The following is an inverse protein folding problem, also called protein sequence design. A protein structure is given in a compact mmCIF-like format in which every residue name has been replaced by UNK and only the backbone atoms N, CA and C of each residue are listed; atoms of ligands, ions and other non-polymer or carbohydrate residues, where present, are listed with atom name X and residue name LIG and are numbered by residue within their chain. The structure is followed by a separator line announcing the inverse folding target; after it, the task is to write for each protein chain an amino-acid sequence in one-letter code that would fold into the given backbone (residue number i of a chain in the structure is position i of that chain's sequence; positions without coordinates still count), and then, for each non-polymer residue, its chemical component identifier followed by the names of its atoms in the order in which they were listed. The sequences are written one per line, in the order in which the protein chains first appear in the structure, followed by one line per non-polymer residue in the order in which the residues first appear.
data_IF_065289970399
#
_entry.id   IF_065289970399
#
_cell.length_a   1.000
_cell.length_b   1.000
_cell.length_c   1.000
_cell.angle_alpha   90.00
_cell.angle_beta   90.00
_cell.angle_gamma   90.00
#
_symmetry.space_group_name_H-M   'P 1'
#
loop_
_entity.id
_entity.type
_entity.pdbx_description
1 polymer ?
#
# COMPACT_ATOMS: atom_id res chain seq x y z
N UNK A 1 -27.85 -24.84 -12.40
CA UNK A 1 -26.53 -24.21 -12.60
C UNK A 1 -26.34 -22.96 -13.32
N UNK A 2 -26.83 -23.30 -14.68
CA UNK A 2 -26.62 -22.32 -15.63
C UNK A 2 -27.40 -20.54 -15.80
N UNK A 3 -28.55 -20.37 -15.17
CA UNK A 3 -28.77 -19.48 -14.98
C UNK A 3 -27.85 -17.60 -14.05
N UNK A 4 -26.93 -18.37 -13.56
CA UNK A 4 -26.28 -17.55 -13.13
C UNK A 4 -24.54 -16.89 -14.04
N UNK A 5 -24.27 -17.46 -15.08
CA UNK A 5 -23.51 -16.42 -15.65
C UNK A 5 -23.82 -16.01 -16.99
N UNK A 6 -25.09 -16.20 -17.53
CA UNK A 6 -25.52 -15.02 -18.65
C UNK A 6 -25.89 -14.19 -17.58
N UNK A 7 -26.53 -13.89 -16.25
CA UNK A 7 -27.06 -12.58 -15.88
C UNK A 7 -25.53 -12.33 -15.40
N UNK A 8 -24.39 -12.69 -14.77
CA UNK A 8 -23.14 -11.67 -14.16
C UNK A 8 -22.65 -11.43 -15.65
N UNK A 9 -22.78 -12.41 -16.75
CA UNK A 9 -22.56 -11.38 -18.15
C UNK A 9 -23.16 -9.91 -18.31
N UNK A 10 -24.21 -10.19 -18.46
CA UNK A 10 -25.14 -8.90 -18.50
C UNK A 10 -24.83 -7.58 -17.41
N UNK A 11 -24.74 -8.20 -16.29
CA UNK A 11 -24.18 -7.22 -15.07
C UNK A 11 -23.07 -7.22 -14.86
N UNK A 12 -21.90 -7.86 -15.14
CA UNK A 12 -20.40 -7.48 -15.60
C UNK A 12 -19.83 -6.50 -15.06
N UNK A 13 -20.54 -5.50 -16.17
CA UNK A 13 -20.73 -3.48 -15.92
C UNK A 13 -20.72 -3.20 -15.26
N UNK A 14 -21.85 -3.19 -14.49
CA UNK A 14 -22.82 -2.30 -13.08
C UNK A 14 -22.29 -3.27 -12.20
N UNK A 15 -21.67 -4.40 -12.00
CA UNK A 15 -20.71 -4.76 -10.66
C UNK A 15 -19.23 -4.45 -10.75
N UNK A 16 -18.86 -4.12 -11.91
CA UNK A 16 -17.60 -3.74 -11.96
C UNK A 16 -17.27 -2.14 -11.44
N UNK A 17 -18.53 -1.48 -12.17
CA UNK A 17 -18.89 0.13 -11.54
C UNK A 17 -18.57 0.72 -10.32
N UNK A 18 -19.36 -0.41 -9.62
CA UNK A 18 -20.08 -0.21 -8.01
C UNK A 18 -19.19 -0.93 -7.46
N UNK A 19 -17.74 -2.03 -7.59
CA UNK A 19 -16.69 -2.20 -6.71
C UNK A 19 -15.93 -0.99 -7.24
N UNK A 20 -15.66 -0.50 -7.78
CA UNK A 20 -14.53 0.32 -7.92
C UNK A 20 -15.21 2.40 -7.26
N UNK A 21 -16.25 2.14 -7.40
CA UNK A 21 -16.82 3.85 -7.02
C UNK A 21 -17.31 3.63 -5.42
N UNK A 22 -17.21 2.21 -5.16
CA UNK A 22 -17.83 2.36 -3.46
C UNK A 22 -16.09 2.54 -2.81
N UNK A 23 -15.36 1.94 -2.76
CA UNK A 23 -14.11 2.50 -1.89
C UNK A 23 -13.42 3.58 -2.17
N UNK A 24 -13.77 4.26 -3.48
CA UNK A 24 -12.93 5.58 -3.72
C UNK A 24 -13.86 6.45 -2.68
N UNK A 25 -15.07 6.29 -2.99
CA UNK A 25 -16.09 7.56 -2.42
C UNK A 25 -15.99 7.24 -0.56
N UNK A 26 -15.62 6.33 -0.30
CA UNK A 26 -15.65 5.97 1.42
C UNK A 26 -14.08 6.12 1.77
N UNK A 27 -13.21 6.39 0.63
CA UNK A 27 -11.51 6.35 1.56
C UNK A 27 -11.86 8.75 1.17
N UNK A 28 -12.44 8.77 0.23
CA UNK A 28 -12.50 10.16 -0.03
C UNK A 28 -13.51 10.93 1.42
N UNK A 29 -14.49 10.16 2.00
CA UNK A 29 -15.39 10.56 3.15
C UNK A 29 -14.66 10.91 4.35
N UNK A 30 -14.05 9.68 4.58
CA UNK A 30 -12.91 9.31 5.75
C UNK A 30 -11.76 10.54 5.97
N UNK A 31 -11.17 10.52 4.40
CA UNK A 31 -10.07 11.70 4.40
C UNK A 31 -10.95 13.12 4.62
N UNK A 32 -12.00 13.09 5.05
CA UNK A 32 -13.08 14.88 4.91
C UNK A 32 -13.62 14.64 6.24
N UNK A 33 -13.30 13.85 7.20
CA UNK A 33 -13.67 14.43 8.50
C UNK A 33 -12.27 14.66 9.09
N UNK A 34 -12.43 15.60 9.18
CA UNK A 34 -11.30 16.12 10.71
C UNK A 34 -11.54 15.62 12.02
N UNK A 35 -10.33 14.59 12.36
CA UNK A 35 -10.25 14.33 13.57
C UNK A 35 -9.46 15.31 14.51
N UNK A 36 -10.41 16.73 14.93
CA UNK A 36 -9.79 17.02 16.13
C UNK A 36 -9.32 16.51 17.52
N UNK A 37 -7.96 15.83 16.99
CA UNK A 37 -7.47 15.50 18.22
C UNK A 37 -6.49 16.13 18.87
N UNK A 38 -6.88 17.66 19.14
CA UNK A 38 -5.80 18.65 20.01
C UNK A 38 -5.88 18.49 21.36
N UNK A 39 -4.77 18.08 21.76
CA UNK A 39 -4.21 17.31 23.13
C UNK A 39 -3.06 18.15 23.71
N UNK A 40 -3.30 19.31 24.49
CA UNK A 40 -1.79 19.65 25.15
C UNK A 40 -1.52 18.57 26.13
N UNK A 41 -0.29 18.25 26.01
CA UNK A 41 0.63 17.66 27.20
C UNK A 41 2.33 18.12 27.14
N UNK A 42 2.61 17.81 28.39
CA UNK A 42 3.85 17.99 28.61
C UNK A 42 4.27 17.15 29.37
N UNK A 43 5.85 16.40 29.24
CA UNK A 43 6.35 15.18 29.61
C UNK A 43 7.62 16.14 30.23
N UNK A 44 8.82 15.49 31.15
CA UNK A 44 9.92 15.84 32.10
C UNK A 44 10.18 14.08 31.75
N UNK A 45 11.08 13.96 30.90
CA UNK A 45 12.00 12.90 30.64
C UNK A 45 13.15 12.97 31.46
N UNK A 46 13.47 11.83 32.24
CA UNK A 46 14.43 11.75 32.75
C UNK A 46 15.87 10.65 31.93
N UNK A 47 16.72 11.77 31.27
CA UNK A 47 17.63 11.31 29.75
C UNK A 47 18.90 10.24 30.63
N UNK A 48 19.41 10.85 31.95
CA UNK A 48 20.04 10.59 32.59
C UNK A 48 20.62 10.85 33.92
N UNK A 49 20.80 9.69 34.97
CA UNK A 49 20.72 10.27 36.08
C UNK A 49 22.63 9.40 36.97
N UNK A 50 23.32 10.36 37.24
CA UNK A 50 24.84 9.93 37.54
C UNK A 50 25.18 10.27 38.95
N UNK A 51 25.66 9.53 39.46
CA UNK A 51 26.05 9.47 41.44
C UNK A 51 27.65 9.73 40.72
N UNK A 52 27.56 11.20 40.66
CA UNK A 52 29.25 11.81 41.48
C UNK A 52 30.10 10.88 42.08
N UNK A 53 29.72 10.32 43.06
CA UNK A 53 30.42 10.02 44.37
C UNK A 53 29.63 8.20 44.68
N UNK A 54 30.22 6.96 43.65
CA UNK A 54 29.75 5.89 43.60
C UNK A 54 30.95 5.42 44.47
N UNK A 55 31.75 5.88 45.49
CA UNK A 55 32.77 5.34 46.27
C UNK A 55 31.95 4.19 47.76
N UNK A 56 32.39 2.92 46.85
CA UNK A 56 31.85 1.85 47.88
C UNK A 56 32.84 1.61 48.68
N UNK A 57 34.17 1.99 48.67
CA UNK A 57 35.31 1.83 49.89
C UNK A 57 36.11 2.93 49.57
N UNK A 58 36.19 3.93 51.10
CA UNK A 58 36.65 4.56 51.70
C UNK A 58 38.40 4.85 51.49
N UNK A 59 38.60 5.23 50.27
CA UNK A 59 40.23 5.48 49.78
C UNK A 59 40.49 6.27 50.90
N UNK A 60 41.63 5.64 51.79
CA UNK A 60 42.77 6.76 52.75
C UNK A 60 43.40 7.53 52.15
N UNK A 61 43.52 8.57 52.46
CA UNK A 61 44.11 9.97 52.30
C UNK A 61 43.27 10.42 50.91
N UNK A 62 41.67 10.38 50.45
CA UNK A 62 41.24 11.39 49.80
C UNK A 62 39.88 12.20 50.46
N UNK A 63 39.85 13.27 50.39
CA UNK A 63 39.05 13.94 51.21
C UNK A 63 38.42 14.63 50.08
N UNK A 64 36.78 14.76 49.93
CA UNK A 64 36.35 15.03 48.83
C UNK A 64 35.41 16.42 49.48
N UNK A 65 35.76 17.42 49.62
CA UNK A 65 35.11 18.78 50.08
C UNK A 65 34.03 19.37 48.78
N UNK A 66 33.28 19.68 49.62
CA UNK A 66 32.06 20.98 48.77
C UNK A 66 32.09 21.61 49.61
N UNK A 67 32.21 23.20 49.29
CA UNK A 67 31.76 24.32 49.88
C UNK A 67 32.60 24.32 51.49
N UNK A 68 33.79 23.47 51.63
CA UNK A 68 34.35 23.67 52.60
C UNK A 68 33.32 22.04 53.78
N UNK A 69 32.11 21.83 53.29
CA UNK A 69 31.95 20.31 54.12
C UNK A 69 32.89 19.14 53.66
N UNK A 70 32.84 18.14 54.29
CA UNK A 70 33.74 17.13 53.58
C UNK A 70 32.38 15.85 53.37
N UNK A 71 31.82 15.62 52.08
CA UNK A 71 31.13 15.06 51.93
C UNK A 71 30.57 13.39 52.30
N UNK A 72 32.17 13.01 52.44
CA UNK A 72 32.14 11.52 52.98
C UNK A 72 32.00 11.59 54.82
N UNK A 73 32.35 12.14 55.42
CA UNK A 73 31.86 12.65 56.92
C UNK A 73 30.58 13.60 56.95
N UNK A 74 29.83 13.92 56.50
CA UNK A 74 28.57 14.57 56.36
C UNK A 74 27.64 13.62 55.69
N UNK A 75 28.24 12.18 55.43
CA UNK A 75 27.09 11.40 54.38
C UNK A 75 26.25 12.30 53.49
N UNK A 76 26.84 12.77 52.64
CA UNK A 76 26.37 13.64 51.50
C UNK A 76 27.20 12.83 50.45
N UNK A 77 26.09 13.00 49.13
CA UNK A 77 26.41 12.64 48.02
C UNK A 77 25.97 13.96 47.15
N UNK A 78 26.64 13.78 45.36
CA UNK A 78 25.89 14.54 44.47
C UNK A 78 25.91 13.52 43.48
N UNK A 79 24.50 13.49 43.00
CA UNK A 79 23.62 13.48 41.73
C UNK A 79 23.69 14.36 40.66
N UNK A 80 23.91 13.97 39.63
CA UNK A 80 23.29 14.78 38.19
C UNK A 80 22.17 13.95 37.69
N UNK A 81 21.22 15.06 37.45
CA UNK A 81 20.23 14.76 36.39
C UNK A 81 20.06 15.49 35.03
N UNK A 82 20.35 14.90 33.90
CA UNK A 82 20.07 15.41 32.59
C UNK A 82 18.46 15.15 32.73
N UNK A 83 17.53 15.90 32.43
CA UNK A 83 16.62 16.02 32.07
C UNK A 83 15.83 16.70 31.02
N UNK A 84 15.10 16.01 30.07
CA UNK A 84 14.25 17.24 28.78
C UNK A 84 12.57 17.08 29.12
N UNK A 85 12.30 18.49 29.24
CA UNK A 85 11.14 18.91 28.90
C UNK A 85 10.59 18.79 27.51
N UNK A 86 9.50 18.51 27.43
CA UNK A 86 9.29 18.11 26.04
C UNK A 86 7.76 18.42 25.99
N UNK A 87 7.42 19.10 24.96
CA UNK A 87 5.88 19.17 24.90
C UNK A 87 5.40 17.89 23.73
N UNK A 88 4.46 17.04 24.37
CA UNK A 88 4.03 15.72 23.68
C UNK A 88 2.52 15.76 22.99
N UNK A 89 2.26 16.78 23.26
CA UNK A 89 0.74 17.39 22.42
C UNK A 89 0.48 17.59 20.99
N UNK A 90 -0.31 17.64 20.68
CA UNK A 90 -0.90 18.25 19.17
C UNK A 90 -0.69 19.35 18.99
N UNK A 91 -1.13 20.22 20.06
CA UNK A 91 -1.06 22.11 19.82
C UNK A 91 0.14 22.57 21.05
N UNK A 92 0.60 23.61 20.29
CA UNK A 92 1.57 24.59 20.72
C UNK A 92 0.96 24.96 21.93
N UNK A 93 1.67 25.31 23.21
CA UNK A 93 1.77 25.99 24.76
C UNK A 93 1.70 27.28 24.45
N UNK A 94 0.95 28.56 24.25
CA UNK A 94 1.19 29.31 24.37
C UNK A 94 1.27 30.04 25.82
N UNK A 95 1.66 31.33 25.51
CA UNK A 95 2.13 32.00 27.19
C UNK A 95 1.05 31.86 28.18
N UNK A 96 -0.11 32.44 28.03
CA UNK A 96 -1.38 32.70 28.11
C UNK A 96 -2.06 31.09 28.97
N UNK A 97 -1.58 29.97 28.60
CA UNK A 97 -1.92 28.83 28.73
C UNK A 97 -1.31 28.43 29.99
N UNK A 98 -0.52 29.29 30.87
CA UNK A 98 -0.51 28.88 32.17
C UNK A 98 -0.79 30.04 32.63
N UNK A 99 -0.87 28.88 34.12
CA UNK A 99 -1.62 29.96 34.95
C UNK A 99 -0.65 30.91 35.81
N UNK A 100 -0.97 32.39 35.77
CA UNK A 100 -0.35 33.53 36.14
C UNK A 100 0.81 33.25 37.47
N UNK A 101 -0.06 33.14 38.35
CA UNK A 101 -0.03 32.65 40.02
C UNK A 101 1.01 31.55 40.45
N UNK A 102 0.95 30.24 39.33
CA UNK A 102 1.72 29.08 39.46
C UNK A 102 2.91 29.73 39.28
N UNK A 103 3.98 29.16 39.83
CA UNK A 103 5.57 29.11 39.22
C UNK A 103 5.66 27.86 38.38
N UNK A 104 6.55 28.31 36.72
CA UNK A 104 6.86 26.69 36.32
C UNK A 104 8.23 26.35 36.48
N UNK A 105 8.37 24.76 36.51
CA UNK A 105 9.28 24.67 36.90
C UNK A 105 9.84 23.17 37.85
N UNK A 106 10.48 22.78 38.40
CA UNK A 106 10.79 21.37 39.52
C UNK A 106 11.92 21.55 40.09
N UNK A 107 11.03 20.82 41.33
CA UNK A 107 11.11 20.81 42.64
C UNK A 107 12.11 19.68 42.94
N UNK A 108 13.02 19.59 43.55
CA UNK A 108 13.52 18.37 44.03
C UNK A 108 13.54 18.24 45.57
N UNK A 109 12.67 16.62 46.03
CA UNK A 109 12.62 16.34 47.12
C UNK A 109 13.56 15.95 47.50
N UNK A 110 14.16 16.03 48.93
CA UNK A 110 15.24 15.05 49.96
C UNK A 110 16.52 15.70 49.22
N UNK A 111 16.94 16.98 48.52
CA UNK A 111 17.88 16.90 48.21
C UNK A 111 18.00 18.27 47.85
N UNK A 112 19.32 19.36 47.84
CA UNK A 112 19.65 20.73 47.51
C UNK A 112 19.84 20.81 45.95
N UNK A 113 19.21 21.99 45.41
CA UNK A 113 19.86 22.59 44.05
C UNK A 113 20.98 23.16 44.22
N UNK A 114 22.40 22.42 43.65
CA UNK A 114 23.75 23.37 43.58
C UNK A 114 23.70 24.34 42.30
N UNK A 115 23.79 23.31 41.49
CA UNK A 115 23.71 24.33 39.41
C UNK A 115 23.16 23.45 38.88
N UNK A 116 22.06 24.23 38.23
CA UNK A 116 21.28 24.05 36.84
C UNK A 116 21.74 24.78 35.58
N UNK A 117 21.84 24.17 34.46
CA UNK A 117 21.92 24.75 33.08
C UNK A 117 21.28 23.54 31.76
N UNK A 118 21.13 24.51 31.24
CA UNK A 118 20.38 23.94 29.62
C UNK A 118 21.70 23.37 29.09
N UNK A 119 21.73 22.19 28.56
CA UNK A 119 22.19 21.56 28.20
C UNK A 119 22.13 21.23 26.02
N UNK A 120 20.39 21.66 25.93
CA UNK A 120 20.40 21.78 24.67
C UNK A 120 19.35 21.77 24.31
N UNK A 121 18.73 22.47 22.92
CA UNK A 121 17.10 22.74 22.61
C UNK A 121 16.94 22.52 21.52
N UNK A 122 15.75 21.95 20.60
CA UNK A 122 15.23 21.94 19.38
C UNK A 122 14.94 23.46 18.73
N UNK A 123 14.77 24.08 19.49
CA UNK A 123 14.95 25.54 18.35
C UNK A 123 15.92 26.92 19.37
N UNK A 124 16.02 27.27 18.54
CA UNK A 124 17.01 29.11 18.84
C UNK A 124 16.26 29.49 20.13
N UNK A 125 15.02 29.63 20.25
CA UNK A 125 13.66 30.74 20.89
C UNK A 125 14.17 29.94 22.48
N UNK A 126 13.50 28.65 22.17
CA UNK A 126 13.64 27.67 23.55
C UNK A 126 15.34 27.89 23.87
N UNK A 127 16.54 27.51 23.20
CA UNK A 127 17.65 27.91 23.59
C UNK A 127 18.08 29.27 25.01
N UNK A 128 17.47 30.33 24.04
CA UNK A 128 17.26 31.86 24.73
C UNK A 128 16.65 31.88 25.42
N UNK A 129 15.42 31.16 25.54
CA UNK A 129 14.53 31.60 26.45
C UNK A 129 14.52 30.90 27.82
N UNK A 130 14.48 29.40 27.50
CA UNK A 130 14.34 27.77 28.67
C UNK A 130 15.32 28.04 29.55
N UNK A 131 16.33 29.00 29.97
CA UNK A 131 17.44 29.11 30.83
C UNK A 131 16.81 28.66 32.49
N UNK A 132 17.80 27.76 32.67
CA UNK A 132 16.99 27.29 34.32
C UNK A 132 17.63 28.45 35.28
N UNK A 133 16.35 28.26 36.32
CA UNK A 133 17.30 29.62 37.36
C UNK A 133 16.86 28.72 38.37
N UNK A 134 18.14 28.66 39.70
CA UNK A 134 17.89 27.81 40.59
C UNK A 134 16.79 29.62 41.98
N UNK A 135 15.85 29.09 42.43
CA UNK A 135 14.66 29.48 43.19
C UNK A 135 15.49 29.18 44.57
N UNK A 136 15.47 29.73 45.74
CA UNK A 136 15.90 29.01 47.00
C UNK A 136 17.05 28.03 47.05
N UNK A 137 16.13 26.86 47.56
CA UNK A 137 17.47 25.46 47.80
C UNK A 137 17.31 24.60 47.08
N UNK A 138 15.77 23.87 46.24
CA UNK A 138 15.46 23.05 45.89
C UNK A 138 15.00 23.18 44.83
N UNK A 139 14.40 24.45 44.13
CA UNK A 139 13.52 24.56 43.02
C UNK A 139 14.47 25.09 41.80
N UNK A 140 14.11 24.72 40.76
CA UNK A 140 14.37 24.71 39.43
C UNK A 140 13.62 25.76 38.52
N UNK A 141 13.35 26.68 38.64
CA UNK A 141 12.67 27.91 37.82
C UNK A 141 12.98 28.02 36.09
N UNK A 142 11.43 28.08 35.50
CA UNK A 142 11.64 28.45 34.01
C UNK A 142 10.46 29.38 34.01
N UNK A 143 11.44 30.43 32.30
CA UNK A 143 10.24 31.33 31.91
C UNK A 143 9.05 30.42 31.57
N UNK A 144 8.05 31.25 31.56
CA UNK A 144 7.02 30.82 30.59
C UNK A 144 6.57 31.33 28.97
N UNK A 145 7.20 30.30 28.63
CA UNK A 145 8.00 30.42 27.07
C UNK A 145 6.71 29.80 26.01
N UNK A 146 6.83 30.29 24.55
CA UNK A 146 6.07 29.81 23.88
C UNK A 146 6.61 28.37 23.56
N UNK A 147 5.80 27.11 23.77
CA UNK A 147 6.22 25.84 23.78
C UNK A 147 5.48 24.95 22.54
N UNK A 148 5.92 25.63 21.58
CA UNK A 148 5.32 24.59 20.30
C UNK A 148 5.93 23.09 20.13
N UNK A 149 4.38 22.88 19.43
CA UNK A 149 4.48 21.16 19.68
C UNK A 149 5.42 20.49 19.47
N UNK A 150 6.06 19.25 19.94
CA UNK A 150 6.85 18.43 19.85
C UNK A 150 8.36 18.61 19.76
N UNK A 151 8.20 20.38 20.45
CA UNK A 151 9.83 20.89 20.46
C UNK A 151 10.01 20.28 21.90
N UNK A 152 11.21 20.61 22.06
CA UNK A 152 12.00 19.87 23.76
C UNK A 152 13.18 20.93 23.74
N UNK A 153 13.34 20.91 25.61
CA UNK A 153 14.94 21.70 25.61
C UNK A 153 15.18 20.71 26.78
N UNK A 154 16.48 20.71 26.98
CA UNK A 154 17.40 19.30 28.05
C UNK A 154 18.25 20.71 29.02
N UNK A 155 17.92 19.80 30.24
CA UNK A 155 18.81 21.31 30.87
C UNK A 155 19.67 20.17 31.86
N UNK A 156 20.58 20.13 32.74
CA UNK A 156 21.24 19.23 33.75
C UNK A 156 21.30 19.79 34.89
N UNK A 157 21.01 19.02 35.94
CA UNK A 157 20.99 19.79 37.44
C UNK A 157 21.92 19.35 38.30
N UNK A 158 22.31 19.98 38.98
CA UNK A 158 23.38 18.81 40.06
C UNK A 158 22.68 19.29 41.51
N UNK A 159 22.79 18.12 42.29
CA UNK A 159 21.88 17.80 43.97
C UNK A 159 22.70 17.05 44.18
N UNK A 160 22.45 18.18 45.89
CA UNK A 160 23.27 17.64 46.89
C UNK A 160 22.13 17.16 47.44
N UNK A 161 22.44 15.56 48.40
CA UNK A 161 21.42 15.10 48.77
C UNK A 161 22.46 14.18 49.91
N UNK A 162 21.62 13.60 50.72
CA UNK A 162 22.20 12.46 52.02
C UNK A 162 22.05 10.97 51.38
N UNK A 163 23.11 10.40 51.82
CA UNK A 163 23.57 8.86 51.06
C UNK A 163 21.71 8.02 51.16
N UNK A 164 21.01 8.23 52.58
CA UNK A 164 20.26 7.25 53.04
C UNK A 164 18.86 7.28 51.92
N UNK A 165 18.37 9.29 51.59
CA UNK A 165 17.34 9.06 51.24
C UNK A 165 17.92 10.21 49.55
N UNK A 166 17.66 9.03 48.36
CA UNK A 166 17.81 9.86 47.38
C UNK A 166 16.88 11.10 46.97
N UNK A 167 17.15 11.79 45.80
CA UNK A 167 16.51 12.77 45.50
C UNK A 167 15.12 12.62 44.89
N UNK A 168 14.22 13.04 45.34
CA UNK A 168 13.03 13.12 44.48
C UNK A 168 12.54 13.84 42.93
N UNK A 169 12.93 14.02 42.02
CA UNK A 169 11.46 15.03 40.92
C UNK A 169 10.44 15.24 40.95
N UNK A 170 10.08 16.27 41.08
CA UNK A 170 8.38 16.80 41.41
C UNK A 170 8.07 18.09 40.19
N UNK A 171 7.81 17.57 39.45
CA UNK A 171 7.25 18.66 37.97
C UNK A 171 6.13 19.76 39.20
N UNK A 172 6.11 20.92 38.95
CA UNK A 172 5.86 22.36 39.26
C UNK A 172 4.99 23.05 38.27
N UNK A 173 4.05 23.16 38.29
CA UNK A 173 2.88 24.06 37.50
C UNK A 173 1.74 23.83 36.88
N UNK A 174 1.27 24.69 36.48
CA UNK A 174 -0.32 24.73 36.16
C UNK A 174 -0.69 25.10 34.27
N UNK A 175 -0.71 24.35 33.34
CA UNK A 175 -1.08 24.35 32.18
C UNK A 175 -2.37 24.45 32.05
N UNK A 176 -3.67 24.85 31.02
CA UNK A 176 -4.36 24.56 30.69
C UNK A 176 -4.39 23.07 29.84
N UNK A 177 -5.65 22.94 29.90
CA UNK A 177 -5.93 21.29 29.53
C UNK A 177 -4.96 20.32 29.99
N UNK A 178 -3.48 20.99 30.58
CA UNK A 178 -2.80 19.36 31.63
C UNK A 178 -3.32 19.08 32.36
N UNK A 179 -3.79 17.94 33.14
CA UNK A 179 -4.25 17.46 34.32
C UNK A 179 -3.03 17.36 34.95
N UNK A 180 -2.41 16.69 35.00
CA UNK A 180 -0.75 16.63 35.67
C UNK A 180 0.12 16.18 34.61
N UNK A 181 1.48 16.74 35.35
CA UNK A 181 2.66 17.00 34.36
C UNK A 181 3.43 15.61 35.21
N UNK A 182 3.75 14.62 33.90
CA UNK A 182 4.31 13.29 34.51
C UNK A 182 6.19 13.43 34.35
N UNK A 183 6.31 13.12 35.23
CA UNK A 183 8.21 12.51 34.76
C UNK A 183 8.29 10.86 34.16
N UNK A 184 8.60 10.73 33.02
CA UNK A 184 8.84 9.45 32.85
C UNK A 184 10.44 9.20 32.73
N UNK A 185 11.10 8.08 33.16
CA UNK A 185 12.47 7.34 33.53
C UNK A 185 13.12 7.09 32.30
N UNK A 186 12.32 7.04 31.31
CA UNK A 186 12.84 6.73 30.16
C UNK A 186 12.35 7.66 28.63
N UNK A 187 12.86 8.22 28.22
CA UNK A 187 13.07 9.24 27.06
C UNK A 187 11.58 8.36 26.71
N UNK A 188 10.37 8.76 26.22
CA UNK A 188 9.52 8.18 25.07
C UNK A 188 10.11 8.73 23.56
N UNK A 189 10.52 6.97 23.37
CA UNK A 189 11.19 6.81 22.15
C UNK A 189 9.70 7.10 21.55
N UNK A 190 9.98 8.13 20.62
CA UNK A 190 9.14 8.60 19.25
C UNK A 190 8.63 7.57 18.69
N UNK A 191 7.59 6.28 18.86
CA UNK A 191 6.93 5.74 18.27
C UNK A 191 6.98 6.16 16.77
N UNK A 192 8.04 6.08 16.45
CA UNK A 192 8.37 6.64 14.75
C UNK A 192 7.17 6.64 14.19
N UNK A 193 6.45 7.89 13.73
CA UNK A 193 5.11 7.67 13.94
C UNK A 193 5.20 6.72 12.72
N UNK A 194 4.21 5.56 12.97
CA UNK A 194 4.12 4.49 12.69
C UNK A 194 3.87 4.16 11.40
N UNK A 195 4.41 4.02 9.80
CA UNK A 195 5.21 4.66 8.97
C UNK A 195 3.52 4.46 8.15
N UNK A 196 2.50 3.69 8.25
CA UNK A 196 0.81 4.20 8.16
C UNK A 196 -0.01 5.65 8.89
N UNK A 197 0.64 5.96 9.64
CA UNK A 197 0.28 6.83 10.59
C UNK A 197 1.22 8.09 9.74
N UNK A 198 2.31 7.88 9.83
CA UNK A 198 3.03 9.64 9.25
C UNK A 198 2.49 9.74 7.87
N UNK A 199 1.98 8.39 6.81
CA UNK A 199 0.72 8.63 5.77
C UNK A 199 -0.47 8.85 5.81
N UNK A 200 -1.22 9.29 6.92
CA UNK A 200 -2.09 9.74 7.19
C UNK A 200 -2.17 11.40 7.97
N UNK A 201 -1.33 11.51 8.47
CA UNK A 201 -1.19 12.55 9.86
C UNK A 201 0.00 13.56 9.10
N UNK A 202 0.33 13.88 8.21
CA UNK A 202 1.54 14.82 7.75
C UNK A 202 0.75 16.57 7.07
N UNK A 203 2.07 16.97 7.04
CA UNK A 203 1.86 18.52 6.67
C UNK A 203 1.36 18.42 5.15
N UNK A 204 1.76 19.83 4.30
CA UNK A 204 0.98 19.65 3.62
C UNK A 204 1.38 19.00 1.88
N UNK A 205 3.13 19.18 2.60
CA UNK A 205 3.94 18.33 1.34
C UNK A 205 3.64 16.48 1.05
N UNK A 206 3.36 16.07 2.23
CA UNK A 206 2.38 14.77 2.24
C UNK A 206 1.33 14.50 1.97
N UNK A 207 0.30 15.68 1.75
CA UNK A 207 -0.76 15.46 1.02
C UNK A 207 -0.55 15.98 -0.77
N UNK A 208 0.79 15.94 -1.43
CA UNK A 208 0.91 16.41 -2.10
C UNK A 208 1.28 15.00 -2.99
N UNK A 209 2.28 14.65 -2.18
CA UNK A 209 2.37 13.05 -2.15
C UNK A 209 1.49 12.30 -2.13
N UNK A 210 0.26 12.19 -1.43
CA UNK A 210 -0.43 11.19 -1.31
C UNK A 210 -1.57 11.78 -2.28
N UNK A 211 -1.50 12.78 -2.94
CA UNK A 211 -2.26 12.91 -3.96
C UNK A 211 -1.97 12.25 -5.48
N UNK A 212 -0.48 12.04 -5.69
CA UNK A 212 -0.17 11.90 -6.49
C UNK A 212 -0.32 9.75 -6.65
N UNK A 213 0.14 9.61 -5.11
CA UNK A 213 0.31 8.31 -4.95
C UNK A 213 -1.60 7.84 -5.55
N UNK A 214 -2.21 8.13 -5.08
CA UNK A 214 -3.49 8.42 -5.52
C UNK A 214 -4.05 8.31 -6.68
N UNK A 215 -3.76 8.84 -7.28
CA UNK A 215 -3.75 9.08 -9.18
C UNK A 215 -3.30 8.03 -9.82
N UNK A 216 -1.80 7.38 -9.47
CA UNK A 216 -1.15 6.05 -9.90
C UNK A 216 -1.83 4.92 -9.59
N UNK A 217 -2.51 4.83 -8.23
CA UNK A 217 -3.10 3.78 -7.80
C UNK A 217 -4.35 3.48 -8.58
N UNK A 218 -4.81 4.70 -9.04
CA UNK A 218 -5.97 5.01 -9.60
C UNK A 218 -6.21 4.36 -11.21
N UNK A 219 -4.84 4.69 -11.90
CA UNK A 219 -4.57 4.35 -13.06
C UNK A 219 -4.30 2.78 -13.07
N UNK A 220 -3.57 2.21 -11.96
CA UNK A 220 -3.53 1.35 -11.97
C UNK A 220 -3.86 0.18 -11.53
N UNK A 221 -5.12 0.53 -11.11
CA UNK A 221 -6.16 -0.01 -11.04
C UNK A 221 -7.30 0.21 -12.22
N UNK A 222 -7.40 1.26 -12.96
CA UNK A 222 -7.49 1.20 -14.54
C UNK A 222 -7.51 0.33 -15.43
N UNK A 223 -5.56 -0.18 -15.16
CA UNK A 223 -5.18 -0.98 -16.42
C UNK A 223 -5.55 -2.34 -15.82
N UNK A 224 -5.57 -2.44 -14.41
CA UNK A 224 -5.80 -4.15 -13.80
C UNK A 224 -7.02 -4.64 -14.62
N UNK A 225 -8.08 -3.33 -14.50
CA UNK A 225 -9.49 -3.65 -14.65
C UNK A 225 -9.65 -4.06 -16.50
N UNK A 226 -8.94 -3.14 -17.04
CA UNK A 226 -8.99 -3.80 -18.63
C UNK A 226 -8.11 -4.71 -19.23
N UNK A 227 -6.67 -5.48 -18.08
CA UNK A 227 -5.97 -6.17 -18.33
C UNK A 227 -7.28 -7.82 -17.89
N UNK A 228 -7.80 -7.63 -17.31
CA UNK A 228 -9.07 -8.43 -16.23
C UNK A 228 -9.54 -8.90 -17.66
N UNK A 229 -10.35 -7.84 -18.00
CA UNK A 229 -10.80 -7.85 -19.28
C UNK A 229 -10.82 -9.07 -20.16
N UNK A 230 -9.50 -8.70 -20.76
CA UNK A 230 -8.56 -8.91 -21.70
C UNK A 230 -8.34 -10.46 -21.67
N UNK A 231 -7.91 -10.89 -20.16
CA UNK A 231 -7.95 -11.97 -19.56
C UNK A 231 -8.94 -12.96 -19.90
N UNK A 232 -9.98 -12.50 -19.06
CA UNK A 232 -11.33 -13.12 -19.19
C UNK A 232 -11.78 -13.77 -20.27
N UNK A 233 -11.76 -13.13 -21.46
CA UNK A 233 -11.67 -13.49 -23.09
C UNK A 233 -11.27 -14.11 -23.29
N UNK A 234 -10.30 -14.60 -23.43
CA UNK A 234 -9.19 -15.72 -23.65
C UNK A 234 -9.32 -17.14 -23.00
N UNK A 235 -9.57 -16.57 -21.33
CA UNK A 235 -10.02 -18.08 -20.92
C UNK A 235 -10.74 -18.60 -21.16
N UNK A 236 -11.84 -17.71 -21.55
CA UNK A 236 -13.18 -17.92 -21.91
C UNK A 236 -13.35 -19.02 -23.38
N UNK A 237 -12.37 -18.17 -24.16
CA UNK A 237 -12.18 -18.74 -25.58
C UNK A 237 -11.90 -20.12 -25.50
N UNK A 238 -10.51 -20.19 -24.48
CA UNK A 238 -9.89 -21.96 -24.34
C UNK A 238 -11.34 -22.33 -23.92
N UNK A 239 -11.71 -22.59 -23.18
CA UNK A 239 -12.75 -23.35 -22.49
C UNK A 239 -13.50 -23.32 -23.89
N UNK A 240 -14.66 -22.73 -24.46
CA UNK A 240 -15.17 -22.88 -25.66
C UNK A 240 -14.33 -23.87 -26.57
N UNK A 241 -13.44 -23.63 -27.33
CA UNK A 241 -12.04 -24.21 -27.77
C UNK A 241 -12.03 -25.58 -27.18
N UNK A 242 -11.75 -26.42 -26.29
CA UNK A 242 -12.21 -27.31 -25.24
C UNK A 242 -13.08 -27.68 -25.52
N UNK A 243 -14.28 -27.32 -25.06
CA UNK A 243 -15.79 -27.99 -24.96
C UNK A 243 -16.34 -28.28 -26.72
N UNK A 244 -15.82 -27.51 -28.11
CA UNK A 244 -15.70 -27.77 -29.12
C UNK A 244 -14.95 -28.95 -29.24
N UNK A 245 -13.43 -29.29 -29.19
CA UNK A 245 -12.69 -30.53 -29.20
C UNK A 245 -13.70 -31.67 -28.85
N UNK A 246 -13.99 -31.74 -27.66
CA UNK A 246 -14.95 -32.72 -27.21
C UNK A 246 -16.59 -32.76 -27.63
N UNK A 247 -16.67 -31.90 -28.61
CA UNK A 247 -17.93 -32.16 -29.11
C UNK A 247 -17.48 -32.23 -30.50
N UNK A 248 -16.77 -32.13 -31.25
CA UNK A 248 -16.40 -32.48 -32.56
C UNK A 248 -16.09 -34.16 -32.63
N UNK A 249 -14.99 -34.40 -31.67
CA UNK A 249 -14.36 -35.20 -31.10
C UNK A 249 -15.78 -36.63 -31.18
N UNK A 250 -16.51 -36.15 -30.43
CA UNK A 250 -17.99 -37.19 -30.07
C UNK A 250 -18.48 -37.36 -31.48
N UNK A 251 -18.96 -36.24 -32.01
CA UNK A 251 -20.01 -36.25 -33.17
C UNK A 251 -19.17 -36.87 -34.84
N UNK A 252 -17.82 -36.80 -34.79
CA UNK A 252 -16.74 -37.33 -35.70
C UNK A 252 -16.85 -38.56 -35.58
N UNK A 253 -16.58 -39.11 -34.23
CA UNK A 253 -16.56 -40.67 -33.79
C UNK A 253 -17.43 -41.86 -33.91
N UNK A 254 -18.97 -41.35 -33.95
CA UNK A 254 -19.83 -41.67 -34.34
C UNK A 254 -20.34 -41.54 -35.94
N UNK A 255 -19.70 -40.28 -36.56
CA UNK A 255 -20.32 -40.68 -38.22
C UNK A 255 -19.15 -41.66 -38.60
N UNK A 256 -19.11 -42.99 -39.27
CA UNK A 256 -18.31 -43.67 -40.14
C UNK A 256 -17.48 -43.05 -41.33
N UNK A 257 -16.53 -41.62 -41.23
CA UNK A 257 -16.15 -40.80 -42.05
C UNK A 257 -14.77 -41.48 -42.26
N UNK A 258 -14.92 -42.45 -43.80
CA UNK A 258 -13.89 -43.24 -43.85
C UNK A 258 -12.49 -42.73 -44.32
N UNK A 259 -12.58 -41.17 -44.53
CA UNK A 259 -11.23 -40.33 -45.09
C UNK A 259 -11.19 -39.50 -43.48
N UNK A 260 -9.77 -39.61 -43.08
CA UNK A 260 -9.47 -39.56 -41.77
C UNK A 260 -8.87 -37.49 -42.00
N UNK A 261 -8.76 -37.50 -43.63
CA UNK A 261 -8.22 -35.70 -43.82
C UNK A 261 -10.09 -35.38 -44.02
N UNK A 262 -10.80 -35.54 -44.69
CA UNK A 262 -12.07 -34.92 -44.31
C UNK A 262 -12.76 -34.54 -42.83
N UNK A 263 -12.46 -35.41 -41.99
CA UNK A 263 -12.53 -35.38 -40.73
C UNK A 263 -11.69 -34.51 -40.06
N UNK A 264 -10.66 -34.60 -40.05
CA UNK A 264 -9.76 -33.40 -39.26
C UNK A 264 -9.80 -32.38 -39.90
N UNK A 265 -10.24 -31.84 -41.42
CA UNK A 265 -10.68 -30.78 -41.67
C UNK A 265 -12.00 -30.00 -41.26
N UNK A 266 -12.50 -30.80 -41.14
CA UNK A 266 -14.20 -30.33 -40.42
C UNK A 266 -13.73 -30.36 -39.10
N UNK A 267 -13.52 -31.04 -38.20
CA UNK A 267 -12.94 -30.90 -36.58
C UNK A 267 -12.12 -29.17 -36.54
N UNK A 268 -11.02 -28.99 -37.14
CA UNK A 268 -10.04 -27.86 -37.21
C UNK A 268 -10.89 -26.96 -37.03
N UNK A 269 -11.77 -26.69 -37.88
CA UNK A 269 -12.64 -25.63 -38.66
C UNK A 269 -13.97 -25.31 -38.03
N UNK A 270 -14.32 -26.54 -37.10
CA UNK A 270 -15.62 -26.46 -36.21
C UNK A 270 -14.81 -25.89 -34.95
N UNK A 271 -13.85 -26.20 -34.48
CA UNK A 271 -13.11 -25.96 -33.02
C UNK A 271 -13.00 -24.79 -33.24
N UNK A 272 -12.43 -24.32 -34.03
CA UNK A 272 -11.67 -22.45 -34.69
C UNK A 272 -12.76 -21.93 -34.33
N UNK A 273 -13.90 -22.33 -35.26
CA UNK A 273 -15.05 -20.84 -35.86
C UNK A 273 -16.14 -21.30 -35.47
N UNK A 274 -16.84 -22.36 -34.61
CA UNK A 274 -17.47 -23.27 -34.43
C UNK A 274 -18.57 -23.28 -35.52
N UNK A 275 -20.35 -23.54 -35.11
CA UNK A 275 -20.95 -24.29 -36.46
C UNK A 275 -21.38 -22.90 -37.51
N UNK A 276 -20.90 -21.69 -37.14
CA UNK A 276 -21.14 -20.51 -38.24
C UNK A 276 -20.56 -20.77 -39.36
N UNK A 277 -19.12 -20.87 -39.07
CA UNK A 277 -18.05 -21.10 -40.04
C UNK A 277 -18.54 -22.47 -40.79
N UNK A 278 -18.60 -23.51 -40.18
CA UNK A 278 -19.48 -24.81 -41.02
C UNK A 278 -20.67 -24.06 -42.08
N UNK A 279 -21.58 -23.53 -41.41
CA UNK A 279 -22.66 -23.00 -42.07
C UNK A 279 -22.16 -21.83 -43.26
N UNK A 280 -21.24 -20.97 -43.14
CA UNK A 280 -20.34 -20.50 -44.23
C UNK A 280 -19.72 -20.94 -45.28
N UNK A 281 -19.04 -22.17 -44.65
CA UNK A 281 -18.33 -23.04 -45.52
C UNK A 281 -19.22 -23.83 -46.90
N UNK A 282 -20.45 -24.37 -46.11
CA UNK A 282 -21.42 -25.42 -46.78
C UNK A 282 -22.31 -23.83 -47.63
N UNK A 283 -22.78 -22.92 -47.32
CA UNK A 283 -22.63 -21.92 -48.38
C UNK A 283 -22.06 -21.58 -49.44
N UNK A 284 -20.51 -21.46 -49.18
CA UNK A 284 -19.42 -21.18 -50.37
C UNK A 284 -19.57 -22.51 -51.30
N UNK A 285 -19.52 -23.87 -50.93
CA UNK A 285 -19.90 -24.72 -51.80
C UNK A 285 -20.96 -25.04 -52.55
N UNK A 286 -22.12 -24.73 -51.99
CA UNK A 286 -23.10 -24.56 -52.91
C UNK A 286 -23.82 -23.95 -53.78
N UNK A 287 -22.95 -22.57 -53.37
CA UNK A 287 -23.26 -21.11 -54.30
C UNK A 287 -22.69 -21.40 -56.11
N UNK A 288 -23.70 -22.03 -57.09
CA UNK A 288 -23.43 -22.40 -58.59
C UNK A 288 -22.25 -21.65 -59.12
N UNK A 289 -22.01 -19.96 -58.52
CA UNK A 289 -20.99 -19.65 -59.55
C UNK A 289 -19.49 -20.13 -58.90
N UNK A 290 -19.21 -20.54 -57.85
CA UNK A 290 -17.77 -21.13 -57.51
C UNK A 290 -17.51 -22.39 -58.91
N UNK A 291 -18.56 -23.27 -58.61
CA UNK A 291 -17.98 -24.46 -59.81
C UNK A 291 -17.83 -24.47 -60.80
N UNK A 292 -18.16 -23.32 -61.82
CA UNK A 292 -18.20 -22.97 -63.51
C UNK A 292 -16.94 -22.96 -63.81
N UNK A 293 -15.47 -22.54 -62.83
CA UNK A 293 -14.33 -21.73 -63.21
C UNK A 293 -13.24 -22.48 -63.14
N UNK A 294 -13.41 -23.61 -61.88
CA UNK A 294 -12.27 -24.56 -61.78
C UNK A 294 -11.84 -23.85 -60.51
N UNK A 295 -11.76 -22.89 -59.66
CA UNK A 295 -10.88 -22.09 -59.16
C UNK A 295 -12.07 -21.45 -58.38
N UNK A 296 -11.63 -22.53 -57.01
CA UNK A 296 -11.97 -21.84 -55.73
C UNK A 296 -11.17 -20.83 -55.27
N UNK A 297 -11.75 -19.36 -55.46
CA UNK A 297 -10.41 -18.88 -54.64
C UNK A 297 -10.61 -18.73 -53.52
N UNK A 298 -9.36 -18.89 -53.00
CA UNK A 298 -8.62 -19.38 -51.40
C UNK A 298 -9.93 -18.44 -50.93
N UNK A 299 -10.16 -19.12 -49.59
CA UNK A 299 -10.06 -18.65 -48.40
C UNK A 299 -9.02 -18.31 -48.21
N UNK A 300 -7.82 -17.10 -47.64
CA UNK A 300 -6.78 -17.08 -46.89
C UNK A 300 -6.62 -17.36 -45.98
N UNK A 301 -5.87 -18.73 -45.92
CA UNK A 301 -6.15 -19.26 -44.48
C UNK A 301 -4.81 -18.75 -43.76
N UNK A 302 -4.09 -17.32 -44.24
CA UNK A 302 -3.22 -16.58 -44.01
C UNK A 302 -4.12 -15.53 -42.96
N UNK A 303 -5.13 -15.14 -42.58
CA UNK A 303 -5.63 -14.46 -41.70
C UNK A 303 -6.00 -12.84 -42.42
N UNK A 304 -5.34 -12.56 -43.94
CA UNK A 304 -5.03 -10.97 -44.09
C UNK A 304 -6.88 -11.12 -45.39
N UNK A 305 -7.61 -10.46 -44.26
CA UNK A 305 -8.65 -9.67 -44.92
C UNK A 305 -8.12 -8.65 -45.80
N UNK A 306 -8.64 -8.61 -47.13
CA UNK A 306 -8.38 -7.66 -48.12
C UNK A 306 -9.32 -6.75 -47.67
N UNK A 307 -8.69 -5.52 -47.23
CA UNK A 307 -9.23 -4.30 -46.36
C UNK A 307 -8.84 -3.04 -47.67
N UNK A 308 -9.90 -2.95 -48.57
CA UNK A 308 -9.30 -1.85 -49.91
C UNK A 308 -8.54 -0.58 -48.86
N UNK A 309 -7.96 0.32 -49.64
CA UNK A 309 -6.79 1.36 -49.10
C UNK A 309 -7.22 1.99 -48.38
N UNK A 310 -7.17 1.42 -46.84
CA UNK A 310 -6.99 2.85 -45.91
C UNK A 310 -6.21 1.94 -44.71
N UNK A 311 -5.14 2.31 -44.67
CA UNK A 311 -4.58 2.98 -42.68
C UNK A 311 -4.69 1.42 -42.09
N UNK A 312 -3.32 1.55 -41.56
CA UNK A 312 -2.15 1.40 -40.29
C UNK A 312 -3.60 0.02 -39.42
N UNK A 313 -2.53 -0.82 -38.62
CA UNK A 313 -2.45 -1.88 -37.27
C UNK A 313 -1.56 -2.43 -37.62
N UNK A 314 -0.01 -2.40 -37.05
CA UNK A 314 0.62 -3.72 -36.02
C UNK A 314 0.22 -3.71 -35.06
N UNK A 315 0.09 -5.42 -34.68
CA UNK A 315 1.68 -5.86 -33.91
C UNK A 315 2.00 -7.37 -34.35
N UNK A 316 3.27 -7.20 -34.99
CA UNK A 316 3.57 -8.43 -34.86
C UNK A 316 4.02 -9.10 -33.75
N UNK A 317 4.37 -10.56 -33.55
CA UNK A 317 5.23 -11.27 -32.58
C UNK A 317 4.73 -12.49 -32.48
N UNK A 318 3.66 -13.07 -32.66
CA UNK A 318 3.57 -14.94 -32.75
C UNK A 318 3.94 -15.56 -33.79
N UNK A 319 3.86 -14.66 -35.51
CA UNK A 319 4.19 -15.39 -36.07
C UNK A 319 5.69 -16.08 -36.47
N UNK A 320 6.35 -15.06 -36.19
CA UNK A 320 7.99 -15.56 -36.18
C UNK A 320 8.19 -16.35 -35.14
N UNK A 321 7.67 -16.81 -34.27
CA UNK A 321 8.53 -18.00 -33.01
C UNK A 321 7.94 -19.54 -33.53
N UNK A 322 6.88 -19.72 -34.59
CA UNK A 322 6.50 -20.48 -34.71
C UNK A 322 7.02 -20.95 -36.63
N UNK A 323 8.03 -20.37 -37.25
CA UNK A 323 8.70 -20.67 -38.08
C UNK A 323 10.16 -20.90 -38.29
N UNK A 324 10.76 -21.04 -36.67
CA UNK A 324 11.99 -21.00 -36.25
C UNK A 324 12.57 -22.51 -35.89
N UNK A 325 10.79 -23.19 -35.14
CA UNK A 325 10.94 -23.94 -34.85
C UNK A 325 10.69 -25.86 -35.75
N UNK A 326 10.74 -25.41 -36.52
CA UNK A 326 10.52 -26.36 -37.43
C UNK A 326 9.25 -27.21 -38.00
N UNK A 327 8.16 -26.71 -37.16
CA UNK A 327 6.94 -27.74 -36.11
C UNK A 327 5.92 -27.42 -37.57
N UNK A 328 6.14 -26.45 -38.37
CA UNK A 328 4.65 -26.53 -39.70
C UNK A 328 5.27 -26.75 -40.77
N UNK A 329 5.53 -27.91 -41.29
CA UNK A 329 5.89 -28.08 -42.63
C UNK A 329 4.73 -27.33 -43.35
N UNK A 330 4.80 -26.56 -44.71
CA UNK A 330 4.35 -25.64 -45.19
C UNK A 330 3.19 -26.51 -45.96
N UNK A 331 1.48 -26.54 -45.36
CA UNK A 331 0.36 -27.09 -46.27
C UNK A 331 0.73 -26.56 -47.39
N UNK A 332 1.68 -27.47 -48.52
CA UNK A 332 1.31 -27.53 -49.85
C UNK A 332 -0.20 -26.84 -50.47
N UNK A 333 -0.26 -25.93 -51.00
CA UNK A 333 -1.99 -25.73 -51.27
C UNK A 333 -2.48 -26.63 -51.86
N UNK A 334 -3.37 -27.24 -51.17
CA UNK A 334 -4.59 -28.67 -51.42
C UNK A 334 -6.02 -28.37 -51.86
N UNK A 335 -6.56 -28.59 -53.27
CA UNK A 335 -7.70 -28.35 -52.98
C UNK A 335 -8.88 -29.26 -52.88
N UNK A 336 -9.50 -28.41 -51.83
CA UNK A 336 -10.95 -28.67 -51.41
C UNK A 336 -11.88 -29.15 -52.43
N UNK A 337 -11.91 -30.41 -53.03
CA UNK A 337 -12.90 -30.63 -54.42
C UNK A 337 -14.32 -30.31 -53.41
N UNK A 338 -15.44 -29.79 -53.92
CA UNK A 338 -16.98 -30.36 -53.30
C UNK A 338 -17.14 -31.71 -54.05
N UNK A 339 -16.58 -32.51 -53.74
CA UNK A 339 -16.11 -34.46 -53.04
C UNK A 339 -18.04 -34.61 -52.92
N UNK A 340 -19.17 -35.46 -52.84
CA UNK A 340 -20.34 -35.60 -52.54
C UNK A 340 -20.27 -36.09 -51.53
N UNK A 341 -19.37 -37.00 -50.93
CA UNK A 341 -18.94 -37.42 -49.32
C UNK A 341 -18.56 -36.40 -49.01
N UNK A 342 -17.96 -35.49 -48.94
CA UNK A 342 -17.36 -33.83 -47.81
C UNK A 342 -18.86 -33.46 -47.88
N UNK A 343 -19.55 -33.11 -48.92
CA UNK A 343 -20.53 -32.62 -48.57
C UNK A 343 -21.94 -33.24 -47.65
N UNK A 344 -22.12 -34.61 -48.13
CA UNK A 344 -22.79 -35.37 -46.98
C UNK A 344 -22.41 -35.14 -45.67
N UNK A 345 -21.15 -35.51 -45.39
CA UNK A 345 -20.47 -35.14 -44.03
C UNK A 345 -20.35 -33.52 -43.22
N UNK A 346 -20.41 -32.84 -44.03
CA UNK A 346 -20.58 -31.31 -43.35
C UNK A 346 -22.38 -31.22 -43.49
N UNK A 347 -23.07 -31.34 -44.08
CA UNK A 347 -24.44 -31.49 -43.93
C UNK A 347 -25.08 -32.39 -42.61
N UNK A 348 -24.62 -33.83 -42.55
CA UNK A 348 -24.89 -34.54 -41.36
C UNK A 348 -24.62 -33.98 -39.96
N UNK A 349 -23.30 -33.27 -40.10
CA UNK A 349 -22.97 -32.74 -39.38
C UNK A 349 -23.11 -31.02 -38.57
N UNK A 350 -23.64 -30.53 -39.33
CA UNK A 350 -24.85 -29.34 -39.39
C UNK A 350 -26.16 -30.05 -38.82
N UNK A 351 -26.68 -31.22 -39.13
CA UNK A 351 -27.87 -31.48 -38.80
C UNK A 351 -27.63 -31.72 -37.53
N UNK A 352 -26.69 -33.05 -36.70
CA UNK A 352 -26.26 -33.39 -35.66
C UNK A 352 -26.45 -31.87 -34.65
N UNK A 353 -25.53 -31.06 -34.99
CA UNK A 353 -25.52 -29.52 -34.44
C UNK A 353 -26.87 -28.96 -33.70
N UNK A 354 -27.80 -28.71 -35.27
CA UNK A 354 -29.11 -28.45 -34.90
C UNK A 354 -29.52 -29.40 -34.10
N UNK A 355 -29.95 -30.65 -34.38
CA UNK A 355 -30.90 -31.23 -33.12
C UNK A 355 -30.61 -31.12 -31.80
N UNK A 356 -29.29 -31.15 -31.49
CA UNK A 356 -28.31 -30.73 -30.23
C UNK A 356 -28.93 -29.36 -29.41
N UNK A 357 -29.28 -28.38 -30.23
CA UNK A 357 -29.60 -27.42 -30.09
C UNK A 357 -28.14 -26.28 -30.30
N UNK A 358 -27.38 -26.80 -30.44
CA UNK A 358 -25.50 -26.52 -30.65
C UNK A 358 -25.60 -25.44 -32.39
N UNK A 359 -26.39 -25.57 -32.86
CA UNK A 359 -25.98 -24.58 -34.44
C UNK A 359 -26.43 -23.16 -34.11
#
# INVERSE_FOLDING_TARGET
MIFSYQWIRRHARAILATLVTIPSVTAAVIALVPIDNTITAVTYEILETVDVLDVRTPLQGLNITFQGADLEQDNLNLRIFTIRIRNTGTEDILQNYYADEVPWGLTVENGNVIEARLTGASTDYLKDQSIPQIEGENFVHFEKVIFENQQFFTFTILVLHTKETPPELVPVGKIAGVAEIRIVPEPIQDPGISFFASIFFGGWKVQIVRLLLIILGGFATLIGVVASMIWLSEISERHRRSDREKIADNLLSLQKIDDSRIRDGLKAQYVDSGASALMRLKSQLDSPETIHEGRLEHPDIDGKFALGPSEYWSPGHSANYLSQIGAIKPLRKRHFTSTPHFMAALDDMLNELSEKGRA
#
